data_IF_363504390959
#
_entry.id   IF_363504390959
#
_cell.length_a   1.000
_cell.length_b   1.000
_cell.length_c   1.000
_cell.angle_alpha   90.00
_cell.angle_beta   90.00
_cell.angle_gamma   90.00
#
_symmetry.space_group_name_H-M   'P 1'
#
loop_
_entity.id
_entity.type
_entity.pdbx_description
1 polymer ?
#
# COMPACT_ATOMS: atom_id res chain seq x y z
N UNK A 1 1.57 -16.62 23.57
CA UNK A 1 1.47 -17.87 24.10
C UNK A 1 0.99 -18.59 22.80
N UNK A 2 -0.11 -18.49 22.65
CA UNK A 2 -0.48 -19.43 21.99
C UNK A 2 0.11 -20.04 20.32
N UNK A 3 0.42 -18.46 19.85
CA UNK A 3 0.70 -18.81 18.40
C UNK A 3 2.26 -19.20 18.45
N UNK A 4 3.18 -19.09 19.42
CA UNK A 4 4.48 -19.81 19.39
C UNK A 4 4.71 -21.38 19.48
N UNK A 5 3.20 -21.48 20.47
CA UNK A 5 3.21 -23.37 20.19
C UNK A 5 2.77 -23.62 19.04
N UNK A 6 1.83 -23.07 18.51
CA UNK A 6 1.38 -23.70 17.08
C UNK A 6 2.26 -23.56 15.82
N UNK A 7 3.52 -22.67 15.75
CA UNK A 7 4.22 -22.59 14.96
C UNK A 7 5.12 -23.90 14.93
N UNK A 8 5.58 -23.68 16.18
CA UNK A 8 6.70 -25.14 16.99
C UNK A 8 6.01 -26.36 15.94
N UNK A 9 4.93 -26.57 16.74
CA UNK A 9 4.40 -27.85 16.55
C UNK A 9 4.20 -28.29 15.19
N UNK A 10 3.98 -27.32 14.20
CA UNK A 10 3.61 -27.13 12.65
C UNK A 10 4.92 -27.30 12.05
N UNK A 11 6.33 -26.86 12.08
CA UNK A 11 7.31 -27.20 11.96
C UNK A 11 7.70 -28.65 12.51
N UNK A 12 7.67 -28.93 13.63
CA UNK A 12 8.72 -30.64 14.02
C UNK A 12 7.71 -31.28 13.40
N UNK A 13 6.37 -31.12 12.72
CA UNK A 13 5.67 -32.22 12.06
C UNK A 13 6.41 -32.05 10.04
N UNK A 14 6.52 -30.76 10.00
CA UNK A 14 7.36 -30.93 8.49
C UNK A 14 8.45 -31.48 8.58
N UNK A 15 9.54 -31.76 9.66
CA UNK A 15 10.64 -31.91 10.22
C UNK A 15 10.66 -32.95 9.60
N UNK A 16 9.40 -34.19 10.81
CA UNK A 16 9.07 -35.67 10.35
C UNK A 16 8.64 -36.16 9.56
N UNK A 17 8.05 -35.37 8.49
CA UNK A 17 7.56 -35.41 7.06
C UNK A 17 8.55 -35.65 6.17
N UNK A 18 9.46 -34.93 6.04
CA UNK A 18 10.91 -34.67 6.08
C UNK A 18 11.80 -35.60 5.65
N UNK A 19 11.74 -36.15 7.32
CA UNK A 19 12.82 -37.53 7.89
C UNK A 19 11.92 -38.68 6.72
N UNK A 20 10.64 -38.64 6.83
CA UNK A 20 10.05 -39.72 6.10
C UNK A 20 9.71 -39.90 4.92
N UNK A 21 10.74 -39.11 4.32
CA UNK A 21 10.63 -38.07 2.37
C UNK A 21 8.91 -38.30 1.86
N UNK A 22 8.46 -37.97 3.03
CA UNK A 22 6.76 -37.12 2.21
C UNK A 22 7.04 -36.00 1.73
N UNK A 23 8.29 -34.84 2.20
CA UNK A 23 8.28 -33.85 2.09
C UNK A 23 9.37 -33.34 1.75
N UNK A 24 9.97 -33.19 0.38
CA UNK A 24 10.80 -33.25 -0.56
C UNK A 24 12.09 -31.81 0.24
N UNK A 25 11.29 -30.76 0.28
CA UNK A 25 11.58 -29.73 0.98
C UNK A 25 10.72 -28.59 1.47
N UNK A 26 11.08 -28.06 2.64
CA UNK A 26 9.87 -27.00 2.83
C UNK A 26 11.32 -25.27 3.35
N UNK A 27 10.29 -24.06 2.74
CA UNK A 27 11.33 -22.75 2.75
C UNK A 27 10.29 -22.29 2.99
N UNK A 28 10.53 -20.71 3.27
CA UNK A 28 9.44 -19.60 3.57
C UNK A 28 8.88 -18.94 2.19
N UNK A 29 7.66 -18.75 2.35
CA UNK A 29 7.10 -18.02 1.40
C UNK A 29 7.83 -16.79 0.77
N UNK A 30 8.23 -15.86 1.58
CA UNK A 30 9.31 -15.05 0.64
C UNK A 30 10.31 -15.32 -0.10
N UNK A 31 11.40 -16.18 0.11
CA UNK A 31 12.35 -17.03 -0.52
C UNK A 31 11.76 -18.00 -1.74
N UNK A 32 10.56 -18.87 -1.87
CA UNK A 32 9.62 -19.38 -2.32
C UNK A 32 9.57 -18.49 -3.99
N UNK A 33 8.87 -17.34 -3.39
CA UNK A 33 8.23 -16.91 -4.33
C UNK A 33 8.75 -15.42 -4.59
N UNK A 34 9.60 -14.61 -4.09
CA UNK A 34 10.72 -13.48 -3.64
C UNK A 34 12.15 -13.11 -4.05
N UNK A 35 12.89 -14.91 -3.70
CA UNK A 35 13.88 -14.87 -4.00
C UNK A 35 14.78 -15.70 -5.25
N UNK A 36 13.73 -16.66 -5.80
CA UNK A 36 14.26 -17.77 -6.56
C UNK A 36 14.40 -17.57 -7.65
N UNK A 37 14.19 -16.02 -7.94
CA UNK A 37 14.38 -15.35 -9.56
C UNK A 37 15.91 -14.65 -9.73
N UNK A 38 16.76 -14.43 -8.74
CA UNK A 38 17.63 -13.89 -9.37
C UNK A 38 18.46 -12.68 -9.60
N UNK A 39 17.47 -11.96 -10.12
CA UNK A 39 17.03 -10.33 -10.50
C UNK A 39 16.47 -9.83 -9.16
N UNK A 40 17.84 -9.07 -8.97
CA UNK A 40 18.12 -8.06 -7.59
C UNK A 40 16.48 -6.64 -7.84
N UNK A 41 16.07 -7.14 -8.84
CA UNK A 41 14.57 -5.92 -9.62
C UNK A 41 13.68 -6.62 -9.99
N UNK A 42 13.07 -8.16 -9.33
CA UNK A 42 12.38 -9.03 -10.30
C UNK A 42 10.72 -8.07 -10.03
N UNK A 43 9.85 -7.71 -10.96
CA UNK A 43 9.07 -7.09 -11.02
C UNK A 43 7.65 -7.88 -9.94
N UNK A 44 7.80 -7.83 -8.81
CA UNK A 44 6.83 -8.79 -8.04
C UNK A 44 5.77 -8.26 -8.53
N UNK A 45 4.76 -9.07 -9.22
CA UNK A 45 3.53 -8.98 -9.44
C UNK A 45 2.95 -10.05 -8.30
N UNK A 46 1.06 -9.23 -7.95
CA UNK A 46 0.86 -10.06 -6.90
C UNK A 46 -0.15 -11.65 -7.85
N UNK A 47 -0.21 -11.71 -8.72
CA UNK A 47 -0.03 -13.08 -9.84
C UNK A 47 0.88 -14.02 -9.46
N UNK A 48 1.99 -13.94 -8.72
CA UNK A 48 2.62 -14.86 -8.68
C UNK A 48 2.47 -15.54 -7.06
N UNK A 49 1.50 -14.78 -6.24
CA UNK A 49 1.41 -15.50 -5.08
C UNK A 49 0.05 -16.04 -5.23
N UNK A 50 -0.37 -17.88 -4.70
CA UNK A 50 -1.31 -18.03 -4.78
C UNK A 50 -2.68 -17.76 -3.74
N UNK A 51 -3.32 -17.49 -4.70
CA UNK A 51 -5.07 -16.69 -3.89
C UNK A 51 -5.46 -18.11 -2.93
N UNK A 52 -5.88 -18.14 -2.02
CA UNK A 52 -6.54 -18.92 -0.86
C UNK A 52 -7.34 -18.32 -0.15
N UNK A 53 -8.75 -18.72 -0.79
CA UNK A 53 -10.17 -18.20 0.33
C UNK A 53 -9.91 -18.40 1.62
N UNK A 54 -9.76 -16.84 2.01
CA UNK A 54 -10.00 -16.61 3.83
C UNK A 54 -8.05 -16.44 4.09
N UNK A 55 -7.49 -16.79 3.42
CA UNK A 55 -6.21 -16.29 3.84
C UNK A 55 -5.77 -15.24 4.09
N UNK A 56 -4.46 -14.91 4.99
CA UNK A 56 -3.99 -13.12 5.37
C UNK A 56 -3.61 -12.72 4.35
N UNK A 57 -3.23 -13.24 3.35
CA UNK A 57 -2.60 -12.74 2.00
C UNK A 57 -3.23 -11.64 1.46
N UNK A 58 -4.94 -12.03 1.08
CA UNK A 58 -5.60 -11.33 0.50
C UNK A 58 -6.35 -10.63 0.97
N UNK A 59 -6.59 -10.79 2.12
CA UNK A 59 -7.22 -9.66 2.84
C UNK A 59 -6.25 -8.57 3.42
N UNK A 60 -4.81 -9.29 3.65
CA UNK A 60 -3.82 -7.82 3.61
C UNK A 60 -3.54 -6.92 2.58
N UNK A 61 -3.61 -8.17 1.13
CA UNK A 61 -3.58 -7.05 -0.17
C UNK A 61 -4.64 -5.82 -0.91
N UNK A 62 -6.37 -6.25 -0.08
CA UNK A 62 -7.28 -5.50 0.04
C UNK A 62 -6.85 -4.39 0.97
N UNK A 63 -6.46 -4.47 2.18
CA UNK A 63 -6.14 -3.53 2.70
C UNK A 63 -5.11 -2.78 2.64
N UNK A 64 -4.31 -3.10 1.64
CA UNK A 64 -2.86 -2.07 1.75
C UNK A 64 -3.28 -1.51 -0.08
N UNK A 65 -4.25 -1.68 -0.46
CA UNK A 65 -4.77 -1.26 -1.76
C UNK A 65 -6.05 -0.27 -0.95
N UNK A 66 -6.60 -0.56 -0.53
CA UNK A 66 -7.69 0.34 0.58
C UNK A 66 -7.28 1.51 1.21
N UNK A 67 -6.18 1.40 1.92
CA UNK A 67 -5.35 2.15 2.42
C UNK A 67 -4.22 3.45 1.47
N UNK A 68 -3.89 2.53 0.52
CA UNK A 68 -3.16 3.50 -0.61
C UNK A 68 -4.13 4.58 -1.81
N UNK A 69 -5.29 3.96 -1.51
CA UNK A 69 -6.09 4.38 -2.68
C UNK A 69 -6.80 5.94 -1.34
N UNK A 70 -7.00 5.58 -0.17
CA UNK A 70 -6.99 6.90 0.71
C UNK A 70 -6.39 7.82 0.86
N UNK A 71 -4.60 7.38 0.98
CA UNK A 71 -4.08 8.74 1.26
C UNK A 71 -3.84 9.28 0.10
N UNK A 72 -3.67 8.35 -1.29
CA UNK A 72 -3.89 9.74 -2.80
C UNK A 72 -4.95 10.64 -2.49
N UNK A 73 -6.22 9.62 -1.92
CA UNK A 73 -7.76 10.93 -2.22
C UNK A 73 -7.18 12.11 -1.21
N UNK A 74 -6.99 12.15 0.04
CA UNK A 74 -6.13 12.81 1.14
C UNK A 74 -5.42 13.73 0.42
N UNK A 75 -3.80 13.35 -0.02
CA UNK A 75 -3.54 14.45 -0.79
C UNK A 75 -4.09 15.21 -1.88
N UNK A 76 -4.73 14.74 -2.57
CA UNK A 76 -4.99 15.29 -4.04
C UNK A 76 -6.51 16.13 -3.05
N UNK A 77 -7.02 16.31 -1.77
CA UNK A 77 -7.71 16.78 -1.22
C UNK A 77 -7.31 17.89 -0.61
N UNK A 78 -5.82 18.12 -0.03
CA UNK A 78 -5.13 19.18 0.65
C UNK A 78 -4.93 19.90 -0.43
N UNK A 79 -4.23 19.61 -1.56
CA UNK A 79 -3.33 20.35 -2.45
C UNK A 79 -4.65 21.21 -3.06
N UNK A 80 -5.95 20.75 -3.55
CA UNK A 80 -7.10 21.26 -3.95
C UNK A 80 -7.25 22.83 -3.46
N UNK A 81 -7.70 22.01 -1.62
CA UNK A 81 -7.87 23.38 -1.09
C UNK A 81 -7.06 24.37 -0.81
N UNK A 82 -5.82 23.95 -0.63
CA UNK A 82 -4.78 25.03 -0.80
C UNK A 82 -4.22 25.74 -2.20
N UNK A 83 -4.69 25.28 -3.36
CA UNK A 83 -4.41 25.86 -4.70
C UNK A 83 -6.06 26.96 -4.34
N UNK A 84 -7.25 26.67 -4.12
CA UNK A 84 -8.61 27.48 -3.76
C UNK A 84 -8.25 28.23 -3.45
N UNK A 85 -7.50 28.41 -2.27
CA UNK A 85 -6.84 29.46 -0.96
C UNK A 85 -5.70 30.49 -1.25
N UNK A 86 -5.17 29.49 -2.32
CA UNK A 86 -3.97 30.90 -3.19
C UNK A 86 -5.05 31.48 -4.14
N UNK A 87 -5.71 31.02 -5.01
CA UNK A 87 -6.90 31.64 -5.69
C UNK A 87 -7.71 32.82 -4.99
N UNK A 88 -7.46 32.51 -4.13
CA UNK A 88 -8.98 33.36 -3.20
C UNK A 88 -8.42 35.19 -2.54
N UNK A 89 -6.93 35.06 -2.05
CA UNK A 89 -5.72 35.74 -1.48
C UNK A 89 -5.64 36.28 -3.17
N UNK A 90 -5.62 36.16 -4.53
CA UNK A 90 -4.99 36.80 -5.39
C UNK A 90 -6.31 37.47 -5.91
N UNK A 91 -7.73 37.20 -5.49
CA UNK A 91 -8.71 37.84 -6.50
C UNK A 91 -9.17 39.24 -5.37
N UNK A 92 -8.60 38.89 -4.19
CA UNK A 92 -9.45 40.12 -3.34
C UNK A 92 -8.74 41.30 -3.70
N UNK A 93 -7.11 41.55 -3.79
CA UNK A 93 -6.47 42.88 -4.14
C UNK A 93 -6.83 43.73 -5.44
N UNK A 94 -7.16 42.14 -6.32
CA UNK A 94 -7.42 42.11 -7.43
C UNK A 94 -8.96 43.24 -7.93
N UNK A 95 -9.73 43.04 -6.81
CA UNK A 95 -11.19 43.33 -7.44
C UNK A 95 -11.25 44.81 -6.37
N UNK A 96 -10.04 45.03 -5.25
CA UNK A 96 -10.09 46.51 -4.45
C UNK A 96 -8.86 47.15 -5.62
N UNK A 97 -8.47 46.64 -6.30
CA UNK A 97 -7.86 47.35 -7.34
C UNK A 97 -8.92 48.32 -8.34
N UNK A 98 -9.71 46.75 -8.95
CA UNK A 98 -10.63 47.34 -9.64
C UNK A 98 -11.49 48.61 -9.18
N UNK A 99 -11.39 48.18 -7.71
CA UNK A 99 -12.51 49.93 -7.11
C UNK A 99 -12.02 50.90 -7.02
N UNK A 100 -10.87 50.90 -6.93
CA UNK A 100 -9.93 51.75 -6.78
C UNK A 100 -9.76 52.61 -8.26
N UNK A 101 -9.36 52.30 -9.67
CA UNK A 101 -9.28 52.72 -10.47
C UNK A 101 -10.84 53.44 -11.32
N UNK A 102 -11.76 52.24 -10.82
CA UNK A 102 -13.18 53.13 -11.27
C UNK A 102 -13.64 53.91 -10.21
N UNK A 103 -13.36 54.56 -9.43
CA UNK A 103 -12.97 56.02 -8.26
C UNK A 103 -12.27 56.96 -8.97
N UNK A 104 -10.95 56.93 -9.74
CA UNK A 104 -11.01 57.96 -10.26
C UNK A 104 -10.94 58.58 -11.85
N UNK A 105 -12.37 57.94 -12.47
CA UNK A 105 -12.79 58.31 -13.57
C UNK A 105 -13.90 59.13 -13.23
N UNK A 106 -14.17 59.28 -11.97
CA UNK A 106 -15.82 60.04 -11.66
C UNK A 106 -14.97 61.45 -11.11
#
# INVERSE_FOLDING_TARGET
>A
MVSSLFLAVYLDTIQKATDEDIVVEHTNMYEQFFVRTGEKKAKVTLTFVPYFEGDYFSRRAEYIIANIDKEDAEKRQKSGKDHLQKLLRNIQPKLLLQMILQRKHS
#
